data_IF_871266127903
#
_entry.id   IF_871266127903
#
_cell.length_a   1.000
_cell.length_b   1.000
_cell.length_c   1.000
_cell.angle_alpha   90.00
_cell.angle_beta   90.00
_cell.angle_gamma   90.00
#
_symmetry.space_group_name_H-M   'P 1'
#
loop_
_entity.id
_entity.type
_entity.pdbx_description
1 polymer ?
#
# COMPACT_ATOMS: atom_id res chain seq x y z
N UNK A 1 11.53 20.96 10.38
CA UNK A 1 10.93 19.53 10.81
C UNK A 1 10.94 18.80 9.32
N UNK A 2 12.35 17.94 9.38
CA UNK A 2 11.95 16.81 8.12
C UNK A 2 10.63 16.04 8.26
N UNK A 3 10.39 15.24 6.97
CA UNK A 3 9.07 14.55 6.77
C UNK A 3 9.69 13.24 7.00
N UNK A 4 8.71 12.49 7.95
CA UNK A 4 9.54 11.07 8.44
C UNK A 4 8.61 9.90 7.82
N UNK A 5 9.23 8.70 7.73
CA UNK A 5 8.07 7.39 7.38
C UNK A 5 8.15 6.58 8.61
N UNK A 6 7.00 6.38 8.13
CA UNK A 6 6.00 5.36 9.60
C UNK A 6 6.30 3.86 8.90
N UNK A 7 6.31 4.10 7.46
CA UNK A 7 6.05 2.84 7.41
C UNK A 7 6.57 2.36 5.48
N UNK A 8 7.07 1.43 5.33
CA UNK A 8 7.87 1.16 3.70
C UNK A 8 7.30 0.06 3.48
N UNK A 9 6.30 -0.27 2.57
CA UNK A 9 5.71 -1.17 1.62
C UNK A 9 6.04 -1.77 0.77
N UNK A 10 6.56 -3.11 1.00
CA UNK A 10 7.13 -3.92 -0.41
C UNK A 10 6.38 -4.87 -0.68
N UNK A 11 5.04 -4.84 -1.73
CA UNK A 11 4.24 -4.98 -2.26
C UNK A 11 4.67 -6.31 -3.46
N UNK A 12 3.86 -7.26 -3.98
CA UNK A 12 3.94 -7.95 -4.26
C UNK A 12 4.60 -9.70 -4.06
N UNK A 13 4.31 -10.06 -2.77
CA UNK A 13 4.88 -11.51 -2.12
C UNK A 13 3.89 -11.86 -2.85
N UNK A 14 4.71 -13.35 -3.06
CA UNK A 14 4.13 -14.49 -4.28
C UNK A 14 4.82 -15.50 -3.94
N UNK A 15 4.32 -16.21 -4.24
CA UNK A 15 4.93 -18.14 -4.28
C UNK A 15 6.85 -18.07 -4.48
N UNK A 16 7.59 -16.89 -4.72
CA UNK A 16 8.94 -17.37 -5.18
C UNK A 16 9.38 -16.87 -3.91
N UNK A 17 9.01 -15.89 -2.95
CA UNK A 17 9.80 -15.45 -1.66
C UNK A 17 9.66 -16.64 -0.50
N UNK A 18 10.59 -16.62 -0.13
CA UNK A 18 10.82 -17.53 1.32
C UNK A 18 10.21 -17.15 2.64
N UNK A 19 9.42 -17.14 3.33
CA UNK A 19 8.28 -16.19 4.40
C UNK A 19 9.56 -16.51 5.47
N UNK A 20 10.35 -17.63 5.59
CA UNK A 20 11.35 -16.83 6.74
C UNK A 20 12.25 -15.96 6.68
N UNK A 21 12.20 -15.64 5.57
CA UNK A 21 13.31 -14.28 5.18
C UNK A 21 12.43 -13.41 5.93
N UNK A 22 11.01 -13.14 5.79
CA UNK A 22 10.52 -11.89 5.82
C UNK A 22 10.23 -11.73 7.62
N UNK A 23 10.06 -12.67 8.27
CA UNK A 23 10.08 -12.96 9.60
C UNK A 23 11.59 -11.94 10.16
N UNK A 24 12.48 -12.68 9.51
CA UNK A 24 13.90 -12.75 10.50
C UNK A 24 13.98 -10.87 9.74
N UNK A 25 13.92 -10.49 8.42
CA UNK A 25 13.46 -8.97 8.10
C UNK A 25 12.93 -8.15 9.10
N UNK A 26 11.29 -8.61 9.21
CA UNK A 26 10.93 -7.72 10.36
C UNK A 26 11.39 -8.12 11.71
N UNK A 27 12.28 -8.84 12.33
CA UNK A 27 12.79 -9.46 13.20
C UNK A 27 13.97 -8.09 13.41
N UNK A 28 15.00 -7.74 12.51
CA UNK A 28 16.08 -7.10 11.95
C UNK A 28 15.52 -6.08 12.32
N UNK A 29 14.88 -5.47 11.40
CA UNK A 29 14.32 -4.06 11.49
C UNK A 29 12.56 -3.97 11.80
N UNK A 30 12.57 -4.38 13.00
CA UNK A 30 10.82 -4.10 13.52
C UNK A 30 10.15 -2.49 13.39
N UNK A 31 9.20 -2.70 13.53
CA UNK A 31 7.78 -1.48 13.50
C UNK A 31 7.87 -0.18 12.44
N UNK A 32 8.11 -0.96 10.92
CA UNK A 32 8.64 -0.10 9.75
C UNK A 32 8.20 -0.94 8.93
N UNK A 33 8.61 -2.12 8.35
CA UNK A 33 8.81 -2.62 7.64
C UNK A 33 6.88 -3.54 7.36
N UNK A 34 6.31 -3.03 6.02
CA UNK A 34 4.83 -3.37 5.43
C UNK A 34 5.12 -4.76 4.38
N UNK A 35 4.37 -5.91 4.34
CA UNK A 35 4.56 -6.69 3.30
C UNK A 35 3.51 -6.69 2.66
N UNK A 36 3.11 -6.46 1.63
CA UNK A 36 1.88 -5.99 0.38
C UNK A 36 1.36 -7.24 -0.76
N UNK A 37 0.45 -7.80 -0.57
CA UNK A 37 -0.44 -8.76 -0.89
C UNK A 37 -0.97 -8.35 -1.78
N UNK A 38 -1.16 -9.02 -3.48
CA UNK A 38 -1.74 -8.34 -4.08
C UNK A 38 -3.08 -9.83 -4.31
N UNK A 39 -4.46 -9.26 -3.61
CA UNK A 39 -5.82 -10.36 -4.16
C UNK A 39 -5.90 -10.00 -5.62
N UNK A 40 -5.88 -10.97 -6.27
CA UNK A 40 -6.69 -11.12 -8.01
C UNK A 40 -6.82 -12.63 -7.85
N UNK A 41 -8.36 -13.80 -7.47
CA UNK A 41 -8.31 -14.96 -7.38
C UNK A 41 -8.04 -15.27 -8.98
N UNK A 42 -8.12 -14.74 -9.96
CA UNK A 42 -7.54 -15.06 -11.43
C UNK A 42 -6.21 -15.49 -11.48
N UNK A 43 -5.69 -14.52 -10.91
CA UNK A 43 -3.96 -14.33 -11.06
C UNK A 43 -3.14 -15.24 -9.72
N UNK A 44 -3.88 -15.99 -8.82
CA UNK A 44 -3.29 -16.76 -8.11
C UNK A 44 -1.87 -17.74 -8.46
N UNK A 45 -0.86 -17.51 -7.72
CA UNK A 45 0.15 -18.57 -7.97
C UNK A 45 1.44 -17.95 -9.36
N UNK A 46 0.65 -17.04 -10.13
CA UNK A 46 1.61 -16.33 -11.18
C UNK A 46 2.60 -15.34 -10.47
N UNK A 47 3.29 -14.93 -10.86
CA UNK A 47 4.66 -13.88 -10.47
C UNK A 47 3.58 -12.81 -9.80
N UNK A 48 3.78 -11.88 -9.01
CA UNK A 48 2.78 -10.68 -7.57
C UNK A 48 1.95 -11.12 -7.22
N UNK A 49 1.28 -12.68 -7.55
CA UNK A 49 0.02 -12.94 -6.69
C UNK A 49 0.37 -13.79 -6.00
N UNK A 50 0.41 -14.36 -5.03
CA UNK A 50 0.44 -15.51 -4.05
C UNK A 50 -0.65 -16.61 -4.10
N UNK A 51 0.12 -17.74 -4.13
CA UNK A 51 -0.87 -18.97 -4.11
C UNK A 51 -1.99 -19.26 -2.99
N UNK A 52 -2.36 -20.25 -3.21
CA UNK A 52 -3.43 -20.49 -1.81
C UNK A 52 -2.53 -20.94 -0.49
N UNK A 53 -1.33 -21.31 -1.15
CA UNK A 53 -0.79 -22.12 0.73
C UNK A 53 0.16 -20.90 1.16
N UNK A 54 0.61 -19.90 0.33
CA UNK A 54 1.62 -18.71 0.34
C UNK A 54 0.32 -17.74 1.62
N UNK A 55 -0.41 -17.52 0.87
CA UNK A 55 -2.41 -17.07 1.22
C UNK A 55 -2.34 -17.16 3.01
N UNK A 56 -2.25 -18.46 3.14
CA UNK A 56 -2.57 -19.43 4.39
C UNK A 56 -1.42 -18.77 5.26
N UNK A 57 -0.09 -19.41 4.89
CA UNK A 57 0.71 -18.79 5.75
C UNK A 57 0.77 -17.87 6.37
N UNK A 58 0.54 -16.63 5.55
CA UNK A 58 0.83 -14.75 5.23
C UNK A 58 -0.20 -14.80 6.66
N UNK A 59 -1.40 -15.54 6.54
CA UNK A 59 -2.27 -14.66 7.67
C UNK A 59 -2.42 -15.58 8.67
N UNK A 60 -1.48 -16.77 8.94
CA UNK A 60 -0.65 -17.60 10.53
C UNK A 60 0.08 -16.45 10.69
N UNK A 61 0.95 -15.90 10.30
CA UNK A 61 1.63 -15.35 10.17
C UNK A 61 1.69 -13.63 10.95
N UNK A 62 1.00 -13.31 10.52
CA UNK A 62 -0.38 -11.91 10.70
C UNK A 62 -1.52 -11.88 11.87
N UNK A 63 -1.51 -12.80 11.89
CA UNK A 63 -2.50 -13.03 13.01
C UNK A 63 -1.34 -13.69 14.81
N UNK A 64 0.00 -14.20 14.18
CA UNK A 64 0.71 -14.60 15.51
C UNK A 64 0.54 -15.76 15.79
N UNK A 65 -0.24 -16.76 15.02
CA UNK A 65 -0.15 -17.72 15.61
C UNK A 65 1.16 -18.57 15.94
N UNK A 66 0.75 -19.70 16.60
CA UNK A 66 1.88 -20.44 17.26
C UNK A 66 3.40 -19.10 18.23
N UNK A 67 3.02 -18.08 18.73
CA UNK A 67 3.38 -17.47 19.18
C UNK A 67 4.32 -16.63 18.76
N UNK A 68 4.40 -16.03 17.23
CA UNK A 68 5.54 -15.78 16.58
C UNK A 68 5.24 -14.49 16.95
N UNK A 69 6.75 -13.49 16.06
CA UNK A 69 6.36 -12.20 15.50
C UNK A 69 5.11 -12.16 14.53
N UNK A 70 4.50 -10.87 14.40
CA UNK A 70 2.67 -11.04 13.90
C UNK A 70 3.84 -9.72 12.30
N UNK A 71 3.57 -10.51 11.37
CA UNK A 71 4.06 -9.63 10.40
C UNK A 71 2.99 -8.53 10.03
N UNK A 72 3.15 -7.49 9.51
CA UNK A 72 2.78 -6.42 9.13
C UNK A 72 2.39 -6.63 7.37
N UNK A 73 0.86 -6.91 7.19
CA UNK A 73 0.30 -6.76 6.07
C UNK A 73 -0.32 -5.47 5.49
N UNK A 74 -0.35 -5.35 4.62
CA UNK A 74 -1.09 -4.86 3.28
C UNK A 74 -1.77 -5.18 2.26
N UNK A 75 -2.69 -5.39 2.46
CA UNK A 75 -3.43 -6.26 0.51
C UNK A 75 -4.19 -4.98 -0.16
N UNK A 76 -4.07 -5.35 -1.51
CA UNK A 76 -4.14 -4.61 -2.55
C UNK A 76 -5.34 -5.03 -3.14
N UNK A 77 -6.42 -4.98 -3.37
CA UNK A 77 -7.52 -5.25 -3.94
C UNK A 77 -7.66 -4.21 -5.48
N UNK A 78 -7.75 -5.54 -6.77
CA UNK A 78 -7.85 -5.23 -8.03
C UNK A 78 -8.99 -5.88 -8.06
N UNK A 79 -9.78 -5.21 -9.91
CA UNK A 79 -10.38 -6.26 -10.42
C UNK A 79 -11.67 -6.43 -9.52
N UNK A 80 -12.39 -7.59 -9.59
CA UNK A 80 -13.75 -7.91 -8.94
C UNK A 80 -13.57 -7.88 -7.47
N UNK A 81 -12.80 -7.83 -6.53
CA UNK A 81 -12.92 -7.75 -5.06
C UNK A 81 -12.77 -6.14 -4.74
N UNK A 82 -11.83 -5.37 -5.94
CA UNK A 82 -12.17 -4.19 -5.95
C UNK A 82 -13.32 -3.56 -5.69
N UNK A 83 -14.14 -4.13 -6.89
CA UNK A 83 -15.47 -3.80 -7.53
C UNK A 83 -16.40 -4.28 -6.56
N UNK A 84 -16.48 -5.29 -5.56
CA UNK A 84 -16.90 -5.65 -4.74
C UNK A 84 -17.19 -4.29 -3.43
N UNK A 85 -15.86 -4.19 -3.13
CA UNK A 85 -15.56 -2.88 -1.64
C UNK A 85 -16.04 -1.50 -2.41
N UNK A 86 -16.06 -1.15 -3.44
CA UNK A 86 -15.92 0.29 -4.10
C UNK A 86 -17.64 -0.13 -3.69
N UNK A 87 -18.48 -1.07 -3.66
CA UNK A 87 -20.51 -0.91 -3.83
C UNK A 87 -20.23 -1.60 -2.51
N UNK A 88 -19.51 -1.45 -1.61
CA UNK A 88 -19.79 -1.29 0.09
C UNK A 88 -20.12 -2.83 0.38
N UNK A 89 -19.25 -3.70 0.35
CA UNK A 89 -19.35 -5.16 0.16
C UNK A 89 -18.20 -5.82 1.57
N UNK A 90 -19.38 -5.26 2.61
CA UNK A 90 -18.36 -5.15 4.04
C UNK A 90 -18.18 -6.72 4.49
N UNK A 91 -19.04 -7.99 3.91
CA UNK A 91 -18.61 -9.12 4.55
C UNK A 91 -17.82 -9.64 3.60
N UNK A 92 -17.33 -9.26 2.11
CA UNK A 92 -16.12 -9.73 1.52
C UNK A 92 -15.21 -9.60 2.25
N UNK A 93 -14.90 -8.08 3.01
CA UNK A 93 -13.86 -7.29 3.27
C UNK A 93 -13.74 -7.92 4.81
N UNK A 94 -14.53 -8.56 5.26
CA UNK A 94 -14.98 -9.08 6.82
C UNK A 94 -14.11 -10.90 6.37
N UNK A 95 -14.19 -11.44 5.23
CA UNK A 95 -13.95 -12.49 5.16
C UNK A 95 -12.13 -12.27 4.83
N UNK A 96 -12.01 -11.42 3.92
CA UNK A 96 -10.64 -11.56 3.41
C UNK A 96 -9.10 -10.66 5.05
N UNK A 97 -9.80 -10.26 5.45
CA UNK A 97 -9.57 -9.94 6.80
C UNK A 97 -9.20 -10.55 7.59
N UNK A 98 -10.40 -11.57 7.69
CA UNK A 98 -10.36 -13.40 8.75
C UNK A 98 -9.19 -13.81 8.17
N UNK A 99 -9.48 -14.12 6.82
CA UNK A 99 -8.21 -15.18 6.03
C UNK A 99 -6.69 -14.47 6.45
N UNK A 100 -6.87 -13.31 6.65
CA UNK A 100 -5.05 -12.67 6.03
C UNK A 100 -4.56 -11.79 7.29
N UNK A 101 -5.40 -11.31 8.20
CA UNK A 101 -5.50 -10.01 9.38
C UNK A 101 -4.67 -9.07 8.86
N UNK A 102 -4.66 -8.60 8.03
CA UNK A 102 -3.86 -7.27 7.27
C UNK A 102 -4.17 -6.20 8.11
N UNK A 103 -3.44 -5.29 8.47
CA UNK A 103 -3.45 -3.65 8.69
C UNK A 103 -4.28 -2.90 8.21
N UNK A 104 -3.40 -3.38 6.60
CA UNK A 104 -4.32 -1.73 5.79
C UNK A 104 -4.56 -2.64 4.85
N UNK A 105 -5.59 -1.99 4.00
CA UNK A 105 -6.53 -2.43 2.94
C UNK A 105 -6.43 -1.32 1.54
N UNK A 106 -5.89 -1.29 0.45
CA UNK A 106 -5.61 -0.47 -0.34
C UNK A 106 -6.77 -0.90 -1.80
N UNK A 107 -7.20 -0.17 -2.43
CA UNK A 107 -8.42 0.17 -3.63
C UNK A 107 -7.65 0.71 -4.58
N UNK A 108 -7.12 -0.12 -5.62
CA UNK A 108 -6.95 0.14 -7.00
C UNK A 108 -7.73 0.34 -7.72
N UNK A 109 -8.81 1.45 -8.01
CA UNK A 109 -10.26 1.23 -9.15
C UNK A 109 -9.98 2.14 -10.46
N UNK A 110 -8.88 1.51 -10.76
CA UNK A 110 -8.09 2.06 -12.01
C UNK A 110 -8.06 1.13 -12.99
N UNK A 111 -8.43 1.75 -14.44
CA UNK A 111 -9.25 0.70 -15.32
C UNK A 111 -7.77 -0.55 -15.21
N UNK A 112 -6.15 -0.15 -15.84
CA UNK A 112 -4.68 -0.94 -15.61
C UNK A 112 -5.50 -2.47 -14.56
N UNK A 113 -6.36 -2.09 -13.72
CA UNK A 113 -6.69 -2.87 -13.01
C UNK A 113 -7.75 -3.82 -12.65
N UNK A 114 -8.70 -3.88 -13.61
CA UNK A 114 -10.02 -4.21 -14.09
C UNK A 114 -11.16 -3.62 -13.21
N UNK A 115 -11.37 -2.04 -13.27
CA UNK A 115 -12.34 -1.23 -12.62
C UNK A 115 -13.35 -0.35 -13.23
N UNK A 116 -13.96 -0.93 -14.21
CA UNK A 116 -15.24 -0.45 -15.03
C UNK A 116 -16.25 -0.34 -14.43
N UNK A 117 -17.69 0.18 -14.62
CA UNK A 117 -18.25 -0.04 -14.49
C UNK A 117 -19.06 0.61 -12.30
N UNK A 118 -17.99 2.03 -12.12
CA UNK A 118 -18.79 2.71 -10.83
C UNK A 118 -18.92 4.03 -11.12
N UNK A 119 -20.19 4.72 -10.70
CA UNK A 119 -20.04 5.91 -10.62
C UNK A 119 -19.45 6.62 -8.94
N UNK A 120 -18.62 7.69 -8.95
CA UNK A 120 -18.10 8.41 -8.24
C UNK A 120 -19.02 8.67 -7.01
N UNK A 121 -20.26 8.84 -6.93
CA UNK A 121 -21.15 8.91 -5.34
C UNK A 121 -21.35 7.58 -4.84
N UNK A 122 -21.68 6.45 -5.57
CA UNK A 122 -22.12 5.41 -5.13
C UNK A 122 -20.86 4.85 -4.66
N UNK A 123 -19.87 4.70 -5.57
CA UNK A 123 -17.82 4.03 -5.05
C UNK A 123 -18.32 4.59 -3.39
N UNK A 124 -18.40 6.27 -3.81
CA UNK A 124 -17.69 7.20 -2.29
C UNK A 124 -18.62 6.34 -1.09
N UNK A 125 -20.20 5.76 -1.15
CA UNK A 125 -21.01 5.64 -0.05
C UNK A 125 -20.57 4.08 0.12
N UNK A 126 -20.50 3.21 -0.65
CA UNK A 126 -19.42 2.05 -0.57
C UNK A 126 -18.47 1.96 0.14
N UNK A 127 -17.32 2.76 -0.02
CA UNK A 127 -15.88 2.96 0.68
C UNK A 127 -16.12 3.59 1.74
N UNK A 128 -17.22 4.50 2.09
CA UNK A 128 -17.24 4.51 3.26
C UNK A 128 -17.93 3.39 4.64
N UNK A 129 -19.19 2.72 3.89
CA UNK A 129 -19.62 1.95 4.54
C UNK A 129 -18.47 0.41 4.53
N UNK A 130 -17.64 0.43 4.12
CA UNK A 130 -16.70 -0.42 4.31
C UNK A 130 -15.82 0.02 5.39
N UNK A 131 -15.66 1.06 5.31
CA UNK A 131 -14.34 2.13 6.04
C UNK A 131 -14.67 1.90 7.87
N UNK A 132 -16.44 2.20 7.81
CA UNK A 132 -16.63 2.21 8.84
C UNK A 132 -16.93 1.31 9.40
N UNK A 133 -17.49 -0.43 8.60
CA UNK A 133 -17.63 -1.40 9.39
C UNK A 133 -16.44 -2.03 9.95
N UNK A 134 -15.02 -1.18 9.74
CA UNK A 134 -14.07 -2.05 9.81
C UNK A 134 -12.53 -1.22 10.62
N UNK A 135 -13.56 -0.20 11.53
CA UNK A 135 -12.24 0.94 12.22
C UNK A 135 -11.13 0.23 12.30
N UNK A 136 -10.37 -0.78 12.35
CA UNK A 136 -9.50 -1.62 13.01
C UNK A 136 -8.23 -1.46 11.54
N UNK A 137 -8.78 -1.57 10.28
CA UNK A 137 -8.57 -1.81 9.05
C UNK A 137 -8.23 -0.09 8.51
N UNK A 138 -6.76 0.06 8.32
CA UNK A 138 -6.81 1.64 7.03
C UNK A 138 -7.05 1.23 6.29
N UNK A 139 -7.85 1.87 5.53
CA UNK A 139 -8.15 1.68 3.86
C UNK A 139 -7.60 2.96 3.35
N UNK A 140 -7.00 2.30 1.95
CA UNK A 140 -5.93 2.90 1.32
C UNK A 140 -6.73 3.35 -0.89
N UNK A 141 -7.13 4.44 -0.70
CA UNK A 141 -7.54 5.36 -2.08
C UNK A 141 -6.20 5.14 -3.12
N UNK A 142 -6.22 4.22 -3.84
CA UNK A 142 -4.99 4.68 -5.18
C UNK A 142 -5.69 5.98 -5.50
N UNK A 143 -4.79 7.30 -5.40
CA UNK A 143 -5.25 8.54 -6.14
C UNK A 143 -4.27 8.68 -7.25
N UNK A 144 -4.85 8.86 -8.44
CA UNK A 144 -4.22 9.32 -9.65
C UNK A 144 -5.78 9.72 -10.83
N UNK A 145 -5.32 10.50 -11.43
CA UNK A 145 -6.24 11.34 -12.49
C UNK A 145 -7.53 10.26 -13.05
N UNK A 146 -7.57 9.08 -12.89
CA UNK A 146 -9.20 7.92 -12.50
C UNK A 146 -9.83 8.09 -11.55
N UNK A 147 -9.45 8.26 -10.33
CA UNK A 147 -9.91 8.24 -9.07
C UNK A 147 -10.07 9.90 -8.28
N UNK A 148 -9.61 10.73 -9.39
CA UNK A 148 -9.63 12.25 -8.66
C UNK A 148 -11.25 12.17 -8.39
N UNK A 149 -12.84 11.83 -9.15
CA UNK A 149 -13.62 11.66 -9.04
C UNK A 149 -14.33 11.35 -7.61
N UNK A 150 -13.33 10.26 -7.45
CA UNK A 150 -13.84 9.62 -6.27
C UNK A 150 -12.93 10.02 -4.87
N UNK A 151 -12.41 10.76 -4.83
CA UNK A 151 -11.51 11.14 -4.06
C UNK A 151 -11.96 12.30 -3.93
N UNK A 152 -12.99 13.37 -4.42
CA UNK A 152 -13.45 14.60 -4.10
C UNK A 152 -14.71 13.68 -3.66
N UNK A 153 -15.48 13.10 -3.88
CA UNK A 153 -16.91 12.58 -2.95
C UNK A 153 -16.58 12.28 -1.06
N UNK A 154 -15.22 11.56 -1.42
CA UNK A 154 -14.91 10.68 -0.11
C UNK A 154 -14.65 12.14 0.77
N UNK A 155 -13.81 12.86 -0.03
CA UNK A 155 -12.96 13.89 1.03
C UNK A 155 -13.58 15.44 1.13
N UNK A 156 -13.60 15.83 0.53
CA UNK A 156 -14.62 16.93 -0.27
C UNK A 156 -16.15 17.15 -0.16
N UNK A 157 -16.71 16.73 0.26
CA UNK A 157 -17.99 16.33 0.77
C UNK A 157 -18.80 17.09 2.25
N UNK A 158 -18.93 17.81 2.35
CA UNK A 158 -19.07 18.41 3.41
C UNK A 158 -20.09 17.65 4.18
N UNK A 159 -21.04 17.24 3.56
CA UNK A 159 -22.25 16.94 4.14
C UNK A 159 -21.83 15.27 4.74
N UNK A 160 -21.26 14.45 4.24
CA UNK A 160 -20.49 13.48 4.66
C UNK A 160 -18.96 13.71 4.75
N UNK A 161 -18.25 13.37 5.85
CA UNK A 161 -16.54 13.64 6.35
C UNK A 161 -16.10 11.97 5.93
N UNK A 162 -14.82 12.11 5.58
CA UNK A 162 -14.45 10.47 5.45
C UNK A 162 -14.03 10.41 6.23
N UNK A 163 -14.36 8.54 6.60
CA UNK A 163 -13.96 8.20 7.56
C UNK A 163 -12.54 7.86 8.11
N UNK A 164 -12.55 8.01 9.42
CA UNK A 164 -11.11 8.50 9.97
C UNK A 164 -9.87 7.43 9.23
N UNK A 165 -10.07 6.61 8.91
CA UNK A 165 -9.30 5.22 8.72
C UNK A 165 -9.24 4.97 7.23
N UNK A 166 -9.49 6.17 6.61
CA UNK A 166 -9.70 6.36 5.08
C UNK A 166 -8.01 7.20 5.08
N UNK A 167 -7.16 7.09 3.99
CA UNK A 167 -5.85 7.65 4.00
C UNK A 167 -5.66 7.48 2.27
N UNK A 168 -4.81 8.25 1.33
CA UNK A 168 -5.00 8.21 0.14
C UNK A 168 -2.97 7.58 -0.35
N UNK A 169 -2.70 6.93 -1.80
CA UNK A 169 -1.62 6.55 -2.01
C UNK A 169 -1.37 7.28 -2.97
N UNK A 170 -0.59 8.44 -3.39
CA UNK A 170 -0.15 9.14 -4.47
C UNK A 170 0.41 7.94 -5.32
N UNK A 171 -0.44 7.45 -6.36
CA UNK A 171 0.79 6.55 -7.42
C UNK A 171 0.12 7.23 -8.67
N UNK A 172 0.48 7.94 -9.66
CA UNK A 172 0.50 8.52 -10.76
C UNK A 172 0.85 7.20 -11.84
N UNK A 173 1.55 6.51 -12.08
CA UNK A 173 1.97 5.54 -12.92
C UNK A 173 0.53 4.07 -12.78
N UNK A 174 -0.64 3.91 -11.87
CA UNK A 174 -1.10 3.29 -11.52
C UNK A 174 -0.40 1.74 -11.37
N UNK A 175 0.29 1.97 -10.87
CA UNK A 175 0.77 0.08 -10.35
C UNK A 175 2.01 -0.01 -11.80
N UNK A 176 2.13 0.75 -12.49
CA UNK A 176 3.13 0.40 -13.51
C UNK A 176 4.34 0.29 -13.12
N UNK A 177 4.74 0.97 -12.04
CA UNK A 177 6.83 1.00 -11.72
C UNK A 177 7.09 2.47 -12.05
N UNK A 178 6.48 3.32 -12.42
CA UNK A 178 7.30 4.05 -13.38
C UNK A 178 7.29 5.31 -12.28
N UNK A 179 9.16 5.85 -12.25
CA UNK A 179 9.10 7.34 -11.36
C UNK A 179 8.41 8.35 -11.99
N UNK A 180 7.51 9.23 -11.01
CA UNK A 180 6.76 10.26 -11.70
C UNK A 180 8.23 11.53 -12.14
N UNK A 181 7.51 11.93 -13.46
CA UNK A 181 8.58 13.38 -13.39
C UNK A 181 8.45 14.38 -12.34
N UNK A 182 7.41 14.49 -11.47
CA UNK A 182 7.65 15.24 -10.15
C UNK A 182 6.63 14.79 -9.51
N UNK A 183 6.71 14.74 -7.88
CA UNK A 183 6.05 14.19 -7.42
C UNK A 183 4.68 15.23 -6.87
N UNK A 184 3.15 14.45 -6.85
CA UNK A 184 2.47 15.19 -6.36
C UNK A 184 2.04 15.85 -4.77
N UNK A 185 1.72 16.95 -4.42
CA UNK A 185 2.22 17.96 -3.20
C UNK A 185 0.72 16.56 -2.47
N UNK A 186 0.96 16.10 -1.38
CA UNK A 186 0.34 15.83 -0.08
C UNK A 186 -1.26 16.92 -0.31
N UNK A 187 -2.44 16.01 -0.38
CA UNK A 187 -3.66 16.57 -0.23
C UNK A 187 -3.64 17.31 1.14
N UNK A 188 -4.44 18.50 0.95
CA UNK A 188 -4.59 18.99 2.98
C UNK A 188 -5.23 18.07 3.40
N UNK A 189 -4.83 18.33 4.83
CA UNK A 189 -5.47 17.60 5.85
C UNK A 189 -5.62 15.65 5.45
N UNK A 190 -5.23 15.38 4.51
CA UNK A 190 -5.35 13.38 4.28
C UNK A 190 -4.05 13.23 4.50
N UNK A 191 -4.42 12.32 5.14
CA UNK A 191 -2.84 11.29 5.55
C UNK A 191 -2.19 10.56 4.07
N UNK A 192 -0.71 10.06 4.01
CA UNK A 192 -1.13 9.95 2.60
C UNK A 192 0.40 8.92 2.60
N UNK A 193 0.69 8.47 1.14
CA UNK A 193 1.97 7.87 0.47
C UNK A 193 2.28 7.76 -0.22
N UNK A 194 3.07 6.98 -0.98
CA UNK A 194 4.07 7.49 -2.23
C UNK A 194 4.03 6.27 -2.62
N UNK A 195 4.10 6.11 -3.82
CA UNK A 195 4.71 4.91 -4.73
C UNK A 195 4.94 5.33 -6.56
N UNK A 196 5.36 4.44 -6.99
CA UNK A 196 5.91 4.72 -8.32
C UNK A 196 7.37 4.91 -8.34
N UNK A 197 8.22 3.50 -9.26
CA UNK A 197 9.47 3.65 -9.52
C UNK A 197 10.00 3.57 -8.22
N UNK A 198 9.97 3.05 -7.13
CA UNK A 198 11.13 2.58 -5.77
C UNK A 198 11.56 2.02 -6.32
N UNK A 199 12.97 1.79 -5.94
CA UNK A 199 13.42 0.72 -5.98
C UNK A 199 15.00 1.20 -5.09
N UNK A 200 16.20 -0.15 -4.73
CA UNK A 200 17.43 -0.12 -4.56
C UNK A 200 18.33 1.59 -5.05
N UNK A 201 18.17 1.37 -5.80
CA UNK A 201 18.69 2.65 -7.11
C UNK A 201 17.88 3.78 -6.62
N UNK A 202 16.51 4.20 -7.01
CA UNK A 202 16.24 5.08 -6.90
C UNK A 202 15.78 5.98 -5.55
N UNK A 203 15.28 4.93 -4.33
CA UNK A 203 14.67 5.23 -3.36
C UNK A 203 15.50 6.58 -2.48
N UNK A 204 16.60 6.81 -2.66
CA UNK A 204 17.39 7.91 -1.48
C UNK A 204 16.68 8.97 -2.07
N UNK A 205 16.93 9.48 -3.64
CA UNK A 205 16.78 10.19 -4.60
C UNK A 205 14.96 10.86 -4.50
N UNK A 206 14.54 10.11 -4.47
CA UNK A 206 13.24 9.95 -4.23
C UNK A 206 12.57 10.49 -2.96
N UNK A 207 13.22 10.03 -1.84
CA UNK A 207 12.62 10.45 -0.65
C UNK A 207 12.97 11.95 -0.16
N UNK A 208 14.18 12.42 -0.88
CA UNK A 208 14.76 13.68 -1.72
C UNK A 208 13.33 14.38 -1.92
N UNK A 209 13.41 14.03 -3.02
CA UNK A 209 12.08 15.07 -4.03
C UNK A 209 10.51 14.87 -3.34
N UNK A 210 10.33 13.67 -2.69
CA UNK A 210 9.05 13.66 -1.94
C UNK A 210 8.81 14.28 -0.51
N UNK A 211 10.25 14.44 -0.32
CA UNK A 211 10.55 15.19 1.22
C UNK A 211 9.98 16.48 1.01
N UNK A 212 10.73 17.33 -0.50
CA UNK A 212 10.47 18.66 -1.04
C UNK A 212 9.57 18.85 -1.46
N UNK A 213 8.40 18.04 -2.18
CA UNK A 213 6.80 18.06 -2.46
C UNK A 213 6.13 18.51 -0.78
N UNK A 214 6.36 17.42 -0.19
CA UNK A 214 5.66 17.64 1.11
C UNK A 214 5.95 19.34 1.52
N UNK A 215 7.08 19.82 1.36
CA UNK A 215 7.62 21.34 2.31
C UNK A 215 6.73 22.37 1.86
N UNK A 216 6.52 21.66 -0.04
CA UNK A 216 6.28 22.72 -0.75
C UNK A 216 3.98 22.80 -0.42
N UNK A 217 3.85 21.96 0.19
CA UNK A 217 2.14 21.78 0.36
C UNK A 217 1.92 23.38 1.06
N UNK A 218 2.94 24.59 1.89
CA UNK A 218 2.13 25.55 1.82
C UNK A 218 2.54 25.34 3.60
N UNK A 219 2.27 24.13 4.67
CA UNK A 219 1.95 23.60 5.25
C UNK A 219 3.28 24.58 6.04
N UNK A 220 2.66 25.69 6.84
CA UNK A 220 3.99 26.20 7.90
C UNK A 220 3.65 26.12 9.09
N UNK A 221 5.42 25.28 9.26
CA UNK A 221 4.75 24.97 11.32
C UNK A 221 3.43 24.42 11.52
N UNK A 222 4.28 22.95 11.83
CA UNK A 222 3.62 21.89 12.82
C UNK A 222 2.43 21.26 12.09
N UNK A 223 2.25 21.88 11.21
CA UNK A 223 1.12 20.99 10.12
C UNK A 223 1.10 20.55 8.83
N UNK A 224 3.23 20.44 8.62
CA UNK A 224 3.28 19.67 7.87
C UNK A 224 3.07 17.58 7.98
N UNK A 225 2.52 16.94 6.59
CA UNK A 225 2.66 15.75 7.26
C UNK A 225 3.73 15.20 7.89
N UNK A 226 3.62 15.41 9.40
CA UNK A 226 4.50 14.63 9.64
C UNK A 226 5.47 13.47 9.69
N UNK A 227 4.13 12.37 9.01
CA UNK A 227 4.55 11.54 8.60
C UNK A 227 3.82 10.59 7.47
N UNK A 228 4.73 10.03 6.09
CA UNK A 228 3.67 9.54 5.34
C UNK A 228 4.43 8.20 5.00
N UNK A 229 4.23 7.58 4.29
CA UNK A 229 4.48 5.94 3.79
C UNK A 229 5.05 6.15 2.25
N UNK A 230 5.97 4.63 2.20
CA UNK A 230 5.89 4.65 1.18
C UNK A 230 5.89 3.46 0.12
N UNK A 231 5.60 3.06 -0.91
CA UNK A 231 5.07 2.12 -0.83
C UNK A 231 5.73 1.36 -2.60
N UNK A 232 6.68 0.12 -2.93
CA UNK A 232 7.54 -0.60 -4.02
C UNK A 232 6.86 -1.97 -4.02
N UNK A 233 6.84 -1.72 -5.73
CA UNK A 233 6.67 -3.32 -6.02
C UNK A 233 7.91 -3.64 -7.34
N UNK A 234 7.47 -2.89 -8.45
CA UNK A 234 8.46 -3.46 -9.31
C UNK A 234 9.94 -3.31 -9.05
N UNK A 235 10.05 -2.07 -8.35
CA UNK A 235 11.97 -1.89 -7.95
C UNK A 235 12.66 -2.72 -7.37
N UNK A 236 11.85 -3.99 -6.66
CA UNK A 236 12.08 -5.03 -5.69
C UNK A 236 12.35 -6.23 -6.24
N UNK A 237 12.16 -6.34 -7.32
CA UNK A 237 12.07 -7.20 -8.37
C UNK A 237 13.01 -7.67 -9.32
N UNK A 238 13.01 -9.23 -9.59
CA UNK A 238 14.50 -9.33 -10.50
C UNK A 238 13.92 -10.60 -11.65
N UNK A 239 14.33 -10.29 -12.62
CA UNK A 239 14.39 -11.51 -13.83
C UNK A 239 15.70 -12.39 -13.43
N UNK A 240 15.04 -13.81 -13.49
CA UNK A 240 15.66 -15.04 -13.07
C UNK A 240 15.44 -15.33 -14.41
N UNK A 241 16.60 -16.34 -14.84
CA UNK A 241 16.11 -17.33 -15.97
C UNK A 241 15.67 -18.48 -16.15
N UNK A 242 15.22 -19.11 -15.15
CA UNK A 242 14.65 -20.14 -15.11
C UNK A 242 13.01 -19.84 -14.02
N UNK A 243 13.15 -18.84 -13.62
CA UNK A 243 11.90 -18.33 -12.36
C UNK A 243 11.10 -17.77 -13.08
N UNK A 244 11.68 -16.81 -14.31
CA UNK A 244 11.07 -15.35 -14.35
C UNK A 244 11.34 -14.26 -13.10
N UNK A 245 9.71 -13.80 -13.36
CA UNK A 245 9.35 -12.10 -12.22
C UNK A 245 9.59 -13.02 -10.85
N UNK A 246 10.44 -12.63 -10.48
CA UNK A 246 10.72 -13.24 -8.92
C UNK A 246 10.64 -11.68 -7.96
N UNK A 247 10.07 -12.21 -6.57
CA UNK A 247 10.54 -11.57 -5.47
C UNK A 247 11.24 -11.20 -4.80
N UNK A 248 12.49 -10.28 -5.17
CA UNK A 248 13.78 -10.44 -4.34
C UNK A 248 14.50 -9.72 -3.39
N UNK A 249 14.40 -10.37 -2.29
CA UNK A 249 14.52 -9.88 -0.93
C UNK A 249 16.23 -9.82 -0.90
N UNK A 250 16.97 -9.84 -1.57
CA UNK A 250 18.52 -9.22 -1.61
C UNK A 250 18.04 -7.61 -2.14
N UNK A 251 17.04 -6.99 -3.17
CA UNK A 251 16.82 -5.81 -3.00
C UNK A 251 16.31 -5.39 -2.43
N UNK A 252 15.28 -6.21 -1.70
CA UNK A 252 14.46 -5.38 -0.29
C UNK A 252 15.62 -5.15 0.72
N UNK A 253 16.55 -6.07 1.37
CA UNK A 253 17.38 -5.49 2.18
C UNK A 253 18.54 -4.45 1.78
N UNK A 254 18.45 -4.38 0.35
CA UNK A 254 19.16 -3.42 0.11
C UNK A 254 18.73 -1.56 0.44
N UNK A 255 17.32 -1.85 0.52
CA UNK A 255 16.46 -0.76 0.20
C UNK A 255 16.39 -0.59 1.85
N UNK A 256 16.22 -1.47 3.01
CA UNK A 256 15.73 -1.40 4.31
C UNK A 256 16.78 -0.69 4.45
N UNK A 257 18.31 -1.22 4.28
CA UNK A 257 19.56 -0.90 4.73
C UNK A 257 19.37 0.95 4.45
N UNK A 258 19.46 1.02 3.03
CA UNK A 258 19.74 2.58 2.59
C UNK A 258 18.40 3.41 3.32
N UNK A 259 17.30 3.25 3.70
CA UNK A 259 16.39 3.83 4.12
C UNK A 259 16.80 3.75 5.73
N UNK A 260 16.94 2.81 6.28
CA UNK A 260 17.65 3.03 7.90
C UNK A 260 18.73 3.87 8.58
N UNK A 261 19.90 3.97 7.14
CA UNK A 261 20.72 5.15 7.33
C UNK A 261 20.01 6.28 6.68
N UNK A 262 19.03 6.77 6.28
CA UNK A 262 18.92 7.70 5.69
C UNK A 262 18.44 9.04 6.30
N UNK A 263 18.10 8.32 7.93
CA UNK A 263 17.61 9.61 8.33
C UNK A 263 15.81 9.76 8.29
N UNK A 264 15.11 9.22 7.68
CA UNK A 264 13.53 9.22 7.64
C UNK A 264 12.99 8.60 7.45
N UNK A 265 13.57 7.68 8.81
CA UNK A 265 12.31 6.95 9.80
C UNK A 265 11.99 7.88 10.90
N UNK A 266 10.65 7.44 11.12
CA UNK A 266 10.07 7.74 12.61
C UNK A 266 11.15 6.78 13.65
N UNK A 267 11.28 8.02 14.38
CA UNK A 267 12.27 6.97 15.56
C UNK A 267 11.21 6.61 16.49
#
# INVERSE_FOLDING_TARGET
MSMLLHTVGFCGVDDSVDLQELVQLDAEYPGWIEWGVLLRPDRQGQPRYAGPEVLKKLGCLARGEGGRDTLRLACHLCGDDCRRVIRGDVDRVRHLHGLLGFGRLQLNPTKANDPGGWEPAAAAEGVRAVATALPEVEFILQLNEETQALFERLFHDPSCPAPTNLVVLLDASCGLGKVPDAWARPPEGVRCGFAGGLGPDTVLAQLDAIAAACKDSGSSGSDMPQSVWIDMESGIRSQESDRGDIFDLERVRKVVKLIRGSGFLKG
#
